data_IF_562348779780
#
_entry.id   IF_562348779780
#
_cell.length_a   1.000
_cell.length_b   1.000
_cell.length_c   1.000
_cell.angle_alpha   90.00
_cell.angle_beta   90.00
_cell.angle_gamma   90.00
#
_symmetry.space_group_name_H-M   'P 1'
#
loop_
_entity.id
_entity.type
_entity.pdbx_description
1 polymer ?
#
# COMPACT_ATOMS: atom_id res chain seq x y z
N UNK A 1 -19.27 -6.65 4.53
CA UNK A 1 -17.62 -6.54 3.72
C UNK A 1 -16.95 -5.86 4.65
N UNK A 2 -15.53 -6.31 4.68
CA UNK A 2 -14.20 -6.39 5.72
C UNK A 2 -13.69 -5.36 4.31
N UNK A 3 -12.73 -4.45 5.09
CA UNK A 3 -11.79 -3.52 4.34
C UNK A 3 -10.71 -3.47 5.26
N UNK A 4 -9.30 -3.63 4.61
CA UNK A 4 -8.17 -3.12 5.41
C UNK A 4 -7.35 -1.98 4.42
N UNK A 5 -7.03 -1.09 5.46
CA UNK A 5 -6.17 -0.05 4.62
C UNK A 5 -5.26 0.46 5.07
N UNK A 6 -3.92 0.02 4.49
CA UNK A 6 -2.64 0.61 4.96
C UNK A 6 -2.56 1.60 4.62
N UNK A 7 -2.76 2.40 5.71
CA UNK A 7 -2.92 3.92 5.46
C UNK A 7 -2.01 5.06 5.81
N UNK A 8 -1.58 6.09 5.24
CA UNK A 8 -1.08 6.95 6.04
C UNK A 8 -1.58 8.40 5.74
N UNK A 9 -1.76 8.76 7.05
CA UNK A 9 -2.45 9.85 7.35
C UNK A 9 -2.06 11.22 6.44
N UNK A 10 -1.21 11.78 6.36
CA UNK A 10 -0.26 12.21 6.04
C UNK A 10 -0.17 12.55 4.14
N UNK A 11 -0.61 11.42 3.95
CA UNK A 11 -0.85 11.50 2.45
C UNK A 11 -2.30 11.77 1.97
N UNK A 12 -2.56 12.70 0.81
CA UNK A 12 -3.79 12.67 0.62
C UNK A 12 -4.82 12.18 0.15
N UNK A 13 -3.86 11.34 -0.76
CA UNK A 13 -4.43 10.03 -1.74
C UNK A 13 -5.10 8.83 -0.59
N UNK A 14 -4.18 8.64 0.29
CA UNK A 14 -4.58 7.97 1.51
C UNK A 14 -5.84 8.46 2.27
N UNK A 15 -5.59 9.89 2.61
CA UNK A 15 -7.29 9.96 3.66
C UNK A 15 -8.25 9.93 2.03
N UNK A 16 -8.20 10.52 1.15
CA UNK A 16 -9.69 10.64 0.39
C UNK A 16 -10.08 9.01 0.03
N UNK A 17 -9.17 8.12 0.06
CA UNK A 17 -9.36 6.25 -0.19
C UNK A 17 -10.10 6.12 1.20
N UNK A 18 -9.58 6.70 2.56
CA UNK A 18 -10.25 5.79 3.53
C UNK A 18 -11.74 6.55 3.67
N UNK A 19 -11.93 7.99 3.18
CA UNK A 19 -12.84 8.50 3.17
C UNK A 19 -13.93 7.59 2.05
N UNK A 20 -13.58 7.29 1.02
CA UNK A 20 -14.04 6.40 0.09
C UNK A 20 -14.54 4.79 0.85
N UNK A 21 -13.70 4.35 1.68
CA UNK A 21 -14.33 3.50 2.28
C UNK A 21 -14.94 3.35 3.46
N UNK A 22 -15.13 4.91 4.19
CA UNK A 22 -16.37 4.98 4.99
C UNK A 22 -17.58 5.47 4.75
N UNK A 23 -17.36 5.99 3.81
CA UNK A 23 -18.66 6.67 2.92
C UNK A 23 -19.97 5.20 2.89
N UNK A 24 -18.74 4.16 2.16
CA UNK A 24 -19.54 2.85 1.56
C UNK A 24 -20.50 1.97 2.63
N UNK A 25 -21.51 2.31 2.33
CA UNK A 25 -22.13 1.65 3.49
C UNK A 25 -22.21 -0.05 3.34
N UNK A 26 -22.06 -0.73 4.23
CA UNK A 26 -22.08 -1.83 4.44
C UNK A 26 -20.29 -2.46 4.62
N UNK A 27 -19.41 -1.80 4.59
CA UNK A 27 -17.89 -1.73 4.43
C UNK A 27 -17.27 -1.54 6.64
N UNK A 28 -16.65 -2.71 6.75
CA UNK A 28 -16.21 -2.40 8.29
C UNK A 28 -14.35 -2.03 7.84
N UNK A 29 -14.37 -0.71 8.05
CA UNK A 29 -13.08 -0.80 7.45
C UNK A 29 -12.14 -0.78 8.89
N UNK A 30 -11.05 -1.33 8.90
CA UNK A 30 -9.64 -1.35 9.81
C UNK A 30 -8.36 -0.94 8.86
N UNK A 31 -8.45 0.22 9.76
CA UNK A 31 -7.24 0.80 9.33
C UNK A 31 -5.84 0.74 10.24
N UNK A 32 -4.71 0.32 9.05
CA UNK A 32 -3.30 -0.03 9.84
C UNK A 32 -2.23 1.01 9.25
N UNK A 33 -1.76 1.92 9.90
CA UNK A 33 -1.03 2.75 9.89
C UNK A 33 0.42 2.19 10.01
N UNK A 34 0.41 1.79 8.87
CA UNK A 34 1.49 0.90 8.59
C UNK A 34 3.29 1.90 8.81
N UNK A 35 3.36 2.91 8.66
CA UNK A 35 4.74 3.66 9.17
C UNK A 35 4.99 3.54 10.59
N UNK A 36 3.88 2.82 11.63
CA UNK A 36 3.53 3.01 12.90
C UNK A 36 3.61 1.06 13.53
N UNK A 37 2.93 0.15 12.56
CA UNK A 37 2.81 -0.95 12.44
C UNK A 37 3.39 -1.33 10.83
N UNK A 38 4.20 -1.83 10.40
CA UNK A 38 4.66 -2.08 9.41
C UNK A 38 4.22 -3.67 8.58
N UNK A 39 3.71 -4.60 7.78
CA UNK A 39 3.77 -5.20 7.61
C UNK A 39 4.91 -6.45 7.48
N UNK A 40 4.79 -7.29 7.52
CA UNK A 40 5.57 -8.38 7.69
C UNK A 40 6.08 -8.62 6.01
N UNK A 41 7.31 -8.96 6.02
CA UNK A 41 7.69 -9.34 4.54
C UNK A 41 6.45 -10.28 3.70
N UNK A 42 6.44 -11.07 4.49
CA UNK A 42 5.31 -12.24 4.13
C UNK A 42 3.86 -11.58 3.71
N UNK A 43 3.68 -10.53 4.41
CA UNK A 43 2.24 -10.02 4.16
C UNK A 43 2.15 -9.16 3.26
N UNK A 44 3.40 -8.47 3.10
CA UNK A 44 3.45 -7.41 1.57
C UNK A 44 3.74 -8.39 0.58
N UNK A 45 4.09 -9.69 0.49
CA UNK A 45 4.35 -10.02 -0.58
C UNK A 45 2.63 -10.90 -1.08
N UNK A 46 2.18 -10.87 -0.09
CA UNK A 46 0.75 -11.55 -0.08
C UNK A 46 -0.11 -10.30 -0.79
N UNK A 47 0.46 -9.41 -0.86
CA UNK A 47 -0.67 -8.35 -0.78
C UNK A 47 -0.17 -8.05 -2.06
N UNK A 48 1.29 -7.87 -2.65
CA UNK A 48 0.68 -7.67 -3.88
C UNK A 48 0.92 -8.62 -4.90
N UNK A 49 1.20 -10.24 -4.09
CA UNK A 49 0.53 -10.94 -5.39
C UNK A 49 -1.17 -11.25 -5.56
N UNK A 50 -1.57 -10.65 -4.58
CA UNK A 50 -3.14 -10.63 -5.13
C UNK A 50 -3.65 -8.93 -5.81
N UNK A 51 -2.54 -8.22 -5.50
CA UNK A 51 -2.72 -6.92 -6.39
C UNK A 51 -2.46 -7.22 -7.75
N UNK A 52 -1.46 -8.28 -8.13
CA UNK A 52 -0.66 -8.33 -9.68
C UNK A 52 0.32 -7.40 -10.02
N UNK A 53 0.84 -7.06 -8.67
CA UNK A 53 2.24 -6.47 -8.09
C UNK A 53 3.73 -7.00 -8.29
N UNK A 54 4.42 -6.54 -8.74
CA UNK A 54 6.06 -6.59 -8.03
C UNK A 54 6.30 -5.86 -6.70
N UNK A 55 7.49 -5.96 -6.10
CA UNK A 55 8.17 -4.79 -5.02
C UNK A 55 8.38 -3.47 -5.84
N UNK A 56 8.87 -3.76 -6.50
CA UNK A 56 9.05 -2.62 -7.77
C UNK A 56 8.02 -1.92 -8.05
N UNK A 57 6.62 -2.28 -8.48
CA UNK A 57 5.59 -1.83 -8.72
C UNK A 57 5.14 -1.04 -7.45
N UNK A 58 5.20 -1.40 -6.54
CA UNK A 58 5.00 -0.85 -4.88
C UNK A 58 6.03 0.36 -4.61
N UNK A 59 7.00 0.27 -4.94
CA UNK A 59 7.80 1.21 -4.79
C UNK A 59 7.71 2.67 -4.61
N UNK A 60 7.70 3.41 -3.85
CA UNK A 60 7.65 4.91 -3.88
C UNK A 60 8.45 5.95 -4.41
N UNK A 61 8.68 5.78 -5.68
CA UNK A 61 10.46 6.48 -6.56
C UNK A 61 10.17 7.69 -6.44
N UNK A 62 9.52 8.23 -5.85
CA UNK A 62 9.19 9.49 -5.69
C UNK A 62 10.33 9.92 -3.96
N UNK A 63 10.31 8.95 -3.10
CA UNK A 63 10.98 9.11 -1.66
C UNK A 63 11.79 9.68 -2.13
N UNK A 64 12.83 10.24 -1.83
CA UNK A 64 14.24 10.86 -1.58
C UNK A 64 14.87 9.70 -1.20
N UNK A 65 15.07 8.66 -0.27
CA UNK A 65 15.46 7.64 -0.18
C UNK A 65 15.38 6.56 -0.91
N UNK A 66 14.44 6.25 -2.38
CA UNK A 66 14.58 5.68 -2.86
C UNK A 66 15.64 5.35 -4.02
N UNK A 67 16.07 6.47 -4.25
CA UNK A 67 16.78 7.30 -5.29
C UNK A 67 18.21 7.03 -3.91
N UNK A 68 18.55 7.81 -3.03
CA UNK A 68 19.72 7.41 -2.28
C UNK A 68 20.14 5.88 -2.07
N UNK A 69 19.80 5.17 -1.99
CA UNK A 69 19.75 4.05 -1.78
C UNK A 69 19.55 3.35 -2.88
N UNK A 70 19.62 4.00 -4.09
CA UNK A 70 19.92 3.02 -5.99
C UNK A 70 19.26 2.25 -5.98
N UNK A 71 17.83 2.22 -5.20
CA UNK A 71 16.72 1.29 -5.54
C UNK A 71 15.44 1.52 -7.08
N UNK A 72 16.13 2.86 -7.60
CA UNK A 72 15.47 2.73 -9.08
C UNK A 72 16.02 2.04 -9.71
N UNK A 73 17.09 0.89 -9.72
CA UNK A 73 17.76 -0.03 -10.42
C UNK A 73 17.77 -1.15 -9.76
N UNK A 74 17.24 -1.55 -8.21
CA UNK A 74 17.56 -2.45 -8.25
C UNK A 74 16.67 -3.79 -8.59
N UNK A 75 16.92 -5.14 -7.66
CA UNK A 75 16.00 -5.75 -7.96
C UNK A 75 14.70 -6.20 -6.93
N UNK A 76 13.94 -6.77 -7.13
CA UNK A 76 12.79 -7.10 -6.37
C UNK A 76 13.35 -7.36 -5.05
N UNK A 77 14.03 -8.34 -4.60
CA UNK A 77 14.44 -8.45 -3.40
C UNK A 77 15.44 -7.65 -2.72
N UNK A 78 15.73 -6.80 -3.28
CA UNK A 78 16.36 -5.73 -2.92
C UNK A 78 15.57 -4.85 -2.36
N UNK A 79 14.55 -4.41 -3.51
CA UNK A 79 13.65 -3.25 -3.17
C UNK A 79 12.85 -3.54 -1.80
N UNK A 80 12.51 -5.29 -1.76
CA UNK A 80 11.63 -5.81 -0.65
C UNK A 80 12.59 -5.37 0.97
N UNK A 81 13.62 -5.80 1.13
CA UNK A 81 14.44 -5.45 1.70
C UNK A 81 14.72 -3.68 2.26
N UNK A 82 14.85 -3.17 1.23
CA UNK A 82 14.36 -1.87 1.65
C UNK A 82 12.91 -1.41 2.23
N UNK A 83 11.99 -1.76 1.74
CA UNK A 83 10.72 -1.78 2.42
C UNK A 83 10.74 -1.82 4.16
N UNK A 84 11.25 -3.54 3.99
CA UNK A 84 11.16 -3.79 5.43
C UNK A 84 12.11 -2.80 6.52
N UNK A 85 13.20 -2.53 5.75
CA UNK A 85 14.10 -1.46 7.11
C UNK A 85 13.50 -0.34 6.97
N UNK A 86 12.74 0.36 5.87
CA UNK A 86 11.90 1.38 5.83
C UNK A 86 10.71 1.69 5.16
N UNK A 87 9.68 1.50 6.06
CA UNK A 87 8.54 1.31 5.34
C UNK A 87 7.93 2.77 4.59
N UNK A 88 8.37 3.99 5.14
CA UNK A 88 8.41 5.09 3.94
C UNK A 88 8.19 4.64 2.25
N UNK A 89 9.31 3.82 1.76
CA UNK A 89 9.61 3.49 0.78
C UNK A 89 8.01 2.80 -0.13
N UNK A 90 7.19 1.95 0.69
CA UNK A 90 6.04 1.49 0.41
C UNK A 90 5.05 2.35 -0.25
N UNK A 91 4.46 2.52 -1.23
CA UNK A 91 3.93 3.10 -1.89
C UNK A 91 1.92 2.85 -1.38
N UNK A 92 1.41 4.25 -1.34
CA UNK A 92 0.11 3.51 -0.66
C UNK A 92 -0.59 4.59 -1.16
N UNK A 93 -2.10 4.54 -0.91
CA UNK A 93 -2.78 3.38 0.02
C UNK A 93 -2.54 1.90 -0.17
N UNK A 94 -2.63 0.92 0.33
CA UNK A 94 -3.02 -0.40 -0.12
C UNK A 94 -3.96 -0.68 0.74
N UNK A 95 -5.26 -1.33 -0.08
CA UNK A 95 -6.69 -1.45 0.33
C UNK A 95 -6.28 -2.95 0.13
N UNK A 96 -7.23 -3.44 1.16
CA UNK A 96 -7.66 -5.43 1.19
C UNK A 96 -8.80 -5.66 1.00
N UNK A 97 -9.71 -6.19 0.44
CA UNK A 97 -11.11 -6.78 0.48
C UNK A 97 -11.45 -8.23 -0.30
N UNK A 98 -12.57 -8.59 0.11
CA UNK A 98 -12.31 -10.17 -0.11
C UNK A 98 -12.45 -10.52 -1.88
N UNK A 99 -12.97 -9.40 -2.77
CA UNK A 99 -12.60 -8.87 -3.63
C UNK A 99 -11.53 -8.80 -4.28
N UNK A 100 -10.76 -8.09 -3.65
CA UNK A 100 -9.01 -8.15 -3.91
C UNK A 100 -8.19 -7.62 -3.00
N UNK A 101 -7.04 -6.85 -3.83
CA UNK A 101 -6.12 -5.95 -3.42
C UNK A 101 -6.10 -4.93 -4.32
N UNK A 102 -6.00 -3.46 -4.31
CA UNK A 102 -5.23 -2.81 -5.38
C UNK A 102 -4.22 -1.44 -4.35
N UNK A 103 -3.64 -1.29 -5.13
CA UNK A 103 -2.90 0.15 -4.85
C UNK A 103 -3.53 1.48 -5.28
N UNK A 104 -4.28 2.44 -4.18
CA UNK A 104 -5.07 2.82 -4.85
C UNK A 104 -4.84 4.21 -5.35
N UNK A 105 -4.02 4.44 -6.39
CA UNK A 105 -3.63 5.82 -6.88
C UNK A 105 -3.96 5.39 -8.19
N UNK A 106 -5.27 6.45 -9.04
CA UNK A 106 -5.96 7.67 -7.73
C UNK A 106 -6.66 6.70 -6.69
N UNK A 107 -7.24 7.65 -5.97
CA UNK A 107 -8.27 6.62 -4.69
C UNK A 107 -9.33 6.40 -5.47
N UNK A 108 -9.63 6.66 -6.50
CA UNK A 108 -10.77 5.92 -7.15
C UNK A 108 -10.77 4.45 -7.63
N UNK A 109 -9.44 3.95 -7.91
CA UNK A 109 -9.45 2.83 -8.16
C UNK A 109 -9.80 1.69 -6.86
N UNK A 110 -10.07 1.91 -5.56
CA UNK A 110 -10.93 1.33 -4.32
C UNK A 110 -12.12 0.31 -4.58
N UNK A 111 -12.89 1.04 -5.60
CA UNK A 111 -14.10 0.85 -6.07
C UNK A 111 -13.70 -0.21 -6.94
N UNK A 112 -12.92 -0.75 -7.54
CA UNK A 112 -12.72 -1.70 -8.21
C UNK A 112 -12.89 -2.95 -7.35
N UNK A 113 -12.30 -2.73 -6.21
CA UNK A 113 -12.56 -4.21 -5.32
C UNK A 113 -13.78 -3.93 -3.68
N UNK A 114 -14.47 -2.81 -4.51
CA UNK A 114 -15.69 -2.91 -3.48
C UNK A 114 -17.15 -3.66 -3.81
#
# INVERSE_FOLDING_TARGET
MKATIWHNPRCGTSRKTLAILEETPGVEVTVIEYLKTPPTREELLRLYARAGMTPRDGLRAKEPLAAEMGLLNADDATILDAMMAHPILIERPLVETDKGVKLCRPQEKVREIL
#
